data_IF_249574424051
#
_entry.id   IF_249574424051
#
_cell.length_a   1.000
_cell.length_b   1.000
_cell.length_c   1.000
_cell.angle_alpha   90.00
_cell.angle_beta   90.00
_cell.angle_gamma   90.00
#
_symmetry.space_group_name_H-M   'P 1'
#
loop_
_entity.id
_entity.type
_entity.pdbx_description
1 polymer ?
#
# COMPACT_ATOMS: atom_id res chain seq x y z
N UNK A 1 -20.74 -27.75 47.60
CA UNK A 1 -20.32 -26.94 45.81
C UNK A 1 -19.33 -26.08 45.99
N UNK A 2 -18.33 -25.59 46.95
CA UNK A 2 -17.26 -25.00 46.59
C UNK A 2 -16.18 -25.45 46.34
N UNK A 3 -15.98 -26.82 46.75
CA UNK A 3 -15.28 -28.15 46.02
C UNK A 3 -14.92 -28.21 44.98
N UNK A 4 -16.82 -27.84 43.96
CA UNK A 4 -16.48 -28.38 42.68
C UNK A 4 -16.24 -27.08 42.16
N UNK A 5 -16.61 -25.67 42.50
CA UNK A 5 -16.33 -24.30 41.88
C UNK A 5 -14.74 -24.11 41.94
N UNK A 6 -13.98 -24.99 42.99
CA UNK A 6 -12.69 -24.07 42.96
C UNK A 6 -12.01 -25.83 42.07
N UNK A 7 -12.35 -26.55 42.08
CA UNK A 7 -11.87 -27.74 40.77
C UNK A 7 -12.10 -27.35 39.44
N UNK A 8 -13.03 -26.40 39.11
CA UNK A 8 -13.42 -25.77 38.02
C UNK A 8 -12.12 -24.90 37.91
N UNK A 9 -12.30 -23.87 38.78
CA UNK A 9 -11.04 -22.75 38.36
C UNK A 9 -9.59 -23.40 38.33
N UNK A 10 -9.69 -24.15 39.14
CA UNK A 10 -8.10 -25.16 39.01
C UNK A 10 -7.63 -25.43 37.23
N UNK A 11 -9.27 -26.26 36.85
CA UNK A 11 -8.88 -26.66 35.19
C UNK A 11 -9.00 -25.63 34.70
N UNK A 12 -9.18 -24.71 34.68
CA UNK A 12 -9.38 -23.23 33.81
C UNK A 12 -7.99 -22.40 34.22
N UNK A 13 -7.97 -22.24 34.73
CA UNK A 13 -6.05 -21.74 35.40
C UNK A 13 -5.16 -22.66 34.45
N UNK A 14 -5.11 -24.19 34.59
CA UNK A 14 -4.22 -25.17 33.99
C UNK A 14 -4.73 -24.69 32.74
N UNK A 15 -5.55 -24.73 31.83
CA UNK A 15 -5.85 -24.29 30.29
C UNK A 15 -4.92 -22.86 29.82
N UNK A 16 -5.33 -22.13 30.55
CA UNK A 16 -4.94 -20.38 30.42
C UNK A 16 -3.27 -20.89 30.28
N UNK A 17 -2.62 -21.37 31.27
CA UNK A 17 -1.43 -21.70 31.27
C UNK A 17 -0.75 -22.30 30.19
N UNK A 18 -1.52 -23.25 29.51
CA UNK A 18 -1.20 -24.25 28.55
C UNK A 18 -1.11 -23.66 27.54
N UNK A 19 -2.07 -22.27 27.21
CA UNK A 19 -2.64 -21.64 26.16
C UNK A 19 -1.32 -20.40 25.78
N UNK A 20 -0.81 -19.63 27.47
CA UNK A 20 -0.10 -18.95 27.37
C UNK A 20 1.57 -19.80 26.83
N UNK A 21 1.56 -20.95 27.48
CA UNK A 21 2.75 -21.23 26.93
C UNK A 21 2.94 -21.80 25.64
N UNK A 22 1.92 -21.73 24.69
CA UNK A 22 2.03 -21.95 23.03
C UNK A 22 1.80 -20.74 22.63
N UNK A 23 1.35 -19.74 22.95
CA UNK A 23 1.56 -18.22 22.65
C UNK A 23 2.65 -17.63 22.88
N UNK A 24 3.87 -18.56 24.13
CA UNK A 24 5.15 -18.12 24.34
C UNK A 24 5.91 -18.30 23.79
N UNK A 25 5.53 -19.65 22.95
CA UNK A 25 6.60 -20.46 21.85
C UNK A 25 6.34 -20.33 20.86
N UNK A 26 5.26 -19.62 20.36
CA UNK A 26 4.91 -18.91 19.21
C UNK A 26 4.98 -17.69 18.93
N UNK A 27 5.67 -16.89 19.86
CA UNK A 27 6.21 -15.45 20.17
C UNK A 27 7.72 -15.53 20.10
N UNK A 28 8.57 -17.26 20.41
CA UNK A 28 9.79 -17.22 20.15
C UNK A 28 10.18 -17.59 19.00
N UNK A 29 9.01 -18.74 18.39
CA UNK A 29 9.68 -18.92 16.94
C UNK A 29 9.30 -17.73 16.08
N UNK A 30 8.90 -16.91 16.14
CA UNK A 30 8.53 -15.41 15.52
C UNK A 30 9.79 -14.38 15.59
N UNK A 31 10.17 -14.20 16.89
CA UNK A 31 10.96 -14.14 17.68
C UNK A 31 12.31 -14.18 16.88
N UNK A 32 12.77 -15.55 16.85
CA UNK A 32 13.65 -16.23 15.92
C UNK A 32 13.33 -15.74 14.49
N UNK A 33 12.61 -15.88 13.90
CA UNK A 33 12.67 -15.54 12.23
C UNK A 33 12.72 -14.00 12.08
N UNK A 34 12.67 -12.92 13.40
CA UNK A 34 12.65 -11.76 13.03
C UNK A 34 14.54 -11.30 13.16
N UNK A 35 15.41 -12.42 13.69
CA UNK A 35 16.56 -12.15 13.72
C UNK A 35 17.34 -12.21 12.47
N UNK A 36 17.00 -12.93 11.48
CA UNK A 36 17.80 -12.89 10.62
C UNK A 36 17.45 -11.24 9.66
N UNK A 37 18.84 -10.98 9.74
CA UNK A 37 19.07 -9.76 8.41
C UNK A 37 18.06 -9.18 7.57
N UNK A 38 17.11 -8.91 7.62
CA UNK A 38 16.48 -8.05 6.01
C UNK A 38 16.92 -7.89 5.26
N UNK A 39 16.82 -8.74 4.27
CA UNK A 39 18.17 -8.64 3.16
C UNK A 39 16.81 -7.33 2.68
N UNK A 40 17.30 -5.90 2.20
CA UNK A 40 16.64 -5.24 2.10
C UNK A 40 17.20 -5.13 0.14
N UNK A 41 15.63 -5.31 -0.47
CA UNK A 41 15.95 -5.50 -2.01
C UNK A 41 15.91 -4.18 -2.42
N UNK A 42 16.69 -3.53 -3.72
CA UNK A 42 16.11 -2.76 -4.12
C UNK A 42 15.35 -3.05 -5.43
N UNK A 43 14.62 -1.75 -5.36
CA UNK A 43 13.22 -1.98 -6.39
C UNK A 43 13.60 -2.22 -8.18
N UNK A 44 14.81 -1.87 -8.47
CA UNK A 44 15.67 -2.18 -9.27
C UNK A 44 15.67 -3.55 -9.28
N UNK A 45 16.60 -4.72 -8.75
CA UNK A 45 16.69 -5.63 -8.19
C UNK A 45 15.05 -6.32 -8.61
N UNK A 46 13.95 -6.06 -8.22
CA UNK A 46 12.49 -6.69 -8.20
C UNK A 46 12.30 -6.42 -9.45
N UNK A 47 11.98 -5.52 -10.35
CA UNK A 47 12.09 -5.28 -11.45
C UNK A 47 12.89 -6.14 -12.70
N UNK A 48 14.11 -6.22 -12.35
CA UNK A 48 14.76 -7.24 -13.10
C UNK A 48 14.46 -8.77 -13.30
N UNK A 49 14.05 -9.13 -11.85
CA UNK A 49 13.29 -10.29 -11.54
C UNK A 49 12.01 -10.57 -12.36
N UNK A 50 11.10 -9.72 -12.44
CA UNK A 50 9.61 -9.82 -12.85
C UNK A 50 10.00 -9.82 -14.70
N UNK A 51 10.94 -8.59 -15.15
CA UNK A 51 11.35 -9.24 -16.30
C UNK A 51 12.04 -10.39 -16.83
N UNK A 52 12.98 -10.98 -16.31
CA UNK A 52 13.53 -12.32 -16.45
C UNK A 52 12.29 -13.48 -16.25
N UNK A 53 11.62 -13.58 -15.42
CA UNK A 53 10.18 -14.24 -15.20
C UNK A 53 9.00 -14.54 -16.34
N UNK A 54 8.95 -13.13 -16.21
CA UNK A 54 8.05 -12.82 -17.21
C UNK A 54 8.21 -13.56 -19.27
N UNK A 55 9.70 -13.50 -19.17
CA UNK A 55 10.19 -14.22 -20.48
C UNK A 55 10.04 -15.82 -20.49
N UNK A 56 10.70 -16.39 -19.21
CA UNK A 56 10.91 -17.48 -18.82
C UNK A 56 9.22 -18.09 -18.98
N UNK A 57 8.18 -17.40 -18.65
CA UNK A 57 6.78 -17.43 -18.50
C UNK A 57 6.53 -17.60 -19.35
N UNK A 58 6.51 -16.35 -20.57
CA UNK A 58 6.51 -16.54 -22.51
C UNK A 58 6.51 -17.24 -22.98
N UNK A 59 8.13 -17.89 -22.77
CA UNK A 59 8.86 -19.15 -23.70
C UNK A 59 8.04 -20.59 -23.28
N UNK A 60 7.76 -20.49 -22.17
CA UNK A 60 6.75 -21.60 -21.93
C UNK A 60 7.86 -22.63 -21.22
N UNK A 61 9.15 -22.68 -20.86
CA UNK A 61 10.30 -22.81 -20.37
C UNK A 61 10.05 -23.13 -18.80
N UNK A 62 9.49 -22.22 -18.38
CA UNK A 62 9.21 -22.06 -16.69
C UNK A 62 8.24 -21.31 -16.31
N UNK A 63 7.71 -21.46 -15.24
CA UNK A 63 6.76 -20.64 -14.19
C UNK A 63 6.46 -21.34 -12.58
N UNK A 64 5.99 -20.44 -11.97
CA UNK A 64 5.90 -20.34 -10.60
C UNK A 64 4.83 -21.37 -10.80
N UNK A 65 4.83 -23.14 -9.92
CA UNK A 65 3.58 -23.89 -9.92
C UNK A 65 2.78 -22.93 -8.55
N UNK A 66 2.03 -22.30 -8.78
CA UNK A 66 0.93 -21.63 -7.25
C UNK A 66 0.22 -22.36 -6.53
N UNK A 67 0.00 -23.43 -7.06
CA UNK A 67 -0.74 -24.71 -6.23
C UNK A 67 0.01 -24.89 -5.26
N UNK A 68 1.16 -24.65 -5.39
CA UNK A 68 2.05 -25.33 -4.08
C UNK A 68 2.51 -24.25 -3.07
N UNK A 69 3.53 -24.91 -2.54
CA UNK A 69 4.38 -23.69 -1.86
C UNK A 69 5.94 -22.99 -2.26
N UNK A 70 6.16 -21.62 -1.72
CA UNK A 70 6.98 -21.36 -2.70
C UNK A 70 8.74 -21.87 -2.32
N UNK A 71 8.62 -22.62 -2.03
CA UNK A 71 9.80 -23.60 -1.24
C UNK A 71 9.64 -24.85 -1.56
N UNK A 72 8.72 -25.50 -2.18
CA UNK A 72 8.45 -26.81 -2.83
C UNK A 72 10.01 -26.77 -3.74
N UNK A 73 10.52 -28.00 -4.22
CA UNK A 73 11.40 -28.12 -4.79
C UNK A 73 11.21 -27.69 -6.73
N UNK A 74 10.12 -27.73 -7.44
CA UNK A 74 9.63 -27.28 -8.28
C UNK A 74 9.81 -25.81 -8.06
N UNK A 75 9.04 -24.65 -7.54
CA UNK A 75 9.21 -23.37 -7.32
C UNK A 75 10.69 -22.75 -7.11
N UNK A 76 11.71 -23.55 -6.22
CA UNK A 76 13.13 -23.49 -5.96
C UNK A 76 13.81 -23.73 -7.23
N UNK A 77 13.22 -24.22 -8.27
CA UNK A 77 14.49 -24.72 -9.12
C UNK A 77 13.88 -23.33 -10.60
N UNK A 78 12.98 -23.23 -10.08
CA UNK A 78 12.00 -21.66 -11.09
C UNK A 78 12.98 -20.04 -10.12
N UNK A 79 13.14 -20.45 -8.86
CA UNK A 79 13.71 -19.18 -7.68
C UNK A 79 15.19 -19.12 -8.83
N UNK A 80 15.85 -20.65 -9.17
CA UNK A 80 17.78 -20.46 -9.14
C UNK A 80 17.54 -20.43 -10.38
N UNK A 81 16.96 -20.89 -11.64
CA UNK A 81 16.87 -20.15 -12.77
C UNK A 81 17.03 -18.90 -13.13
N UNK A 82 15.80 -18.16 -12.29
CA UNK A 82 16.01 -16.35 -12.37
C UNK A 82 16.96 -16.25 -11.80
N UNK A 83 17.48 -16.62 -10.63
CA UNK A 83 18.70 -15.84 -9.74
C UNK A 83 20.26 -16.31 -10.94
N UNK A 84 20.02 -17.07 -11.77
CA UNK A 84 21.62 -17.15 -12.58
C UNK A 84 21.03 -16.19 -14.00
N UNK A 85 19.96 -16.36 -14.64
CA UNK A 85 19.58 -15.24 -15.46
C UNK A 85 19.62 -13.93 -15.63
N UNK A 86 19.03 -13.88 -14.38
CA UNK A 86 19.29 -11.84 -13.55
C UNK A 86 20.65 -11.29 -13.16
N UNK A 87 21.75 -12.29 -12.78
CA UNK A 87 22.44 -12.38 -12.71
C UNK A 87 23.86 -12.20 -14.09
N UNK A 88 23.29 -13.04 -14.56
CA UNK A 88 23.71 -13.19 -16.00
C UNK A 88 23.34 -11.81 -16.70
N UNK A 89 22.49 -11.60 -17.05
CA UNK A 89 21.82 -9.98 -17.90
C UNK A 89 22.42 -8.43 -17.32
N UNK A 90 22.87 -8.66 -15.72
CA UNK A 90 22.68 -7.46 -15.09
C UNK A 90 24.04 -7.20 -13.92
N UNK A 91 25.03 -8.56 -14.71
CA UNK A 91 26.37 -8.39 -13.81
C UNK A 91 26.04 -9.26 -12.19
N UNK A 92 26.99 -10.35 -11.78
CA UNK A 92 27.17 -11.19 -10.52
C UNK A 92 27.16 -9.75 -9.54
N UNK A 93 27.97 -8.94 -9.88
CA UNK A 93 28.53 -7.91 -8.66
C UNK A 93 27.26 -6.92 -8.34
N UNK A 94 26.45 -6.33 -9.41
CA UNK A 94 24.89 -5.98 -9.01
C UNK A 94 24.06 -5.72 -7.49
N UNK A 95 23.79 -6.93 -7.65
CA UNK A 95 22.73 -7.98 -6.57
C UNK A 95 23.52 -8.87 -6.23
N UNK A 96 22.97 -9.44 -5.08
CA UNK A 96 23.35 -10.68 -4.15
C UNK A 96 22.45 -11.58 -4.22
N UNK A 97 23.30 -12.74 -4.66
CA UNK A 97 22.25 -14.02 -4.88
C UNK A 97 21.40 -13.75 -3.77
N UNK A 98 21.06 -13.44 -2.39
CA UNK A 98 19.52 -13.78 -0.98
C UNK A 98 18.70 -12.73 -1.76
N UNK A 99 19.35 -11.12 -2.22
CA UNK A 99 18.45 -10.29 -2.93
C UNK A 99 17.84 -10.72 -3.71
N UNK A 100 18.03 -11.54 -4.81
CA UNK A 100 17.45 -11.91 -6.21
C UNK A 100 16.19 -12.99 -5.39
N UNK A 101 17.00 -14.14 -5.09
CA UNK A 101 15.98 -14.89 -4.62
C UNK A 101 14.95 -14.06 -3.08
N UNK A 102 15.40 -13.20 -2.68
CA UNK A 102 14.28 -12.81 -2.20
C UNK A 102 13.09 -12.35 -2.66
N UNK A 103 13.60 -11.20 -4.08
CA UNK A 103 12.65 -10.98 -4.96
C UNK A 103 12.16 -11.59 -5.44
N UNK A 104 12.22 -13.13 -5.87
CA UNK A 104 11.65 -13.68 -7.02
C UNK A 104 10.27 -14.72 -5.87
N UNK A 105 10.90 -14.67 -4.78
CA UNK A 105 9.85 -15.42 -3.94
C UNK A 105 8.95 -14.17 -2.96
N UNK A 106 8.91 -12.71 -3.44
CA UNK A 106 8.28 -12.35 -2.88
C UNK A 106 7.33 -11.73 -3.93
N UNK A 107 7.39 -11.98 -5.43
CA UNK A 107 7.06 -12.02 -6.31
C UNK A 107 6.31 -13.36 -6.28
N UNK A 108 6.98 -14.63 -6.30
CA UNK A 108 5.77 -16.09 -6.36
C UNK A 108 4.79 -15.60 -5.41
N UNK A 109 4.41 -14.67 -3.83
CA UNK A 109 3.77 -14.09 -2.77
C UNK A 109 2.78 -13.26 -3.85
N UNK A 110 3.25 -12.68 -4.37
CA UNK A 110 2.62 -11.38 -5.54
C UNK A 110 1.56 -12.21 -6.63
N UNK A 111 2.29 -13.61 -7.02
CA UNK A 111 1.19 -13.85 -7.76
C UNK A 111 0.28 -14.52 -7.49
N UNK A 112 0.44 -15.58 -6.49
CA UNK A 112 -0.17 -16.29 -5.62
C UNK A 112 -1.64 -15.66 -5.09
N UNK A 113 -0.92 -14.34 -4.43
CA UNK A 113 -1.88 -13.62 -3.45
C UNK A 113 -2.97 -12.55 -4.91
N UNK A 114 -2.38 -12.82 -6.21
CA UNK A 114 -3.50 -12.65 -7.25
C UNK A 114 -4.39 -13.27 -7.71
N UNK A 115 -3.75 -14.50 -7.98
CA UNK A 115 -4.41 -15.56 -8.34
C UNK A 115 -5.76 -16.02 -7.04
N UNK A 116 -5.77 -16.21 -5.95
CA UNK A 116 -6.26 -16.44 -4.34
C UNK A 116 -7.49 -14.93 -4.82
N UNK A 117 -7.19 -13.88 -5.54
CA UNK A 117 -8.32 -12.87 -5.48
C UNK A 117 -9.33 -12.49 -6.36
N UNK A 118 -8.45 -13.34 -7.84
CA UNK A 118 -9.22 -13.86 -8.83
C UNK A 118 -9.87 -14.81 -8.47
N UNK A 119 -9.82 -16.29 -8.62
CA UNK A 119 -10.85 -17.09 -8.21
C UNK A 119 -11.55 -17.05 -7.09
N UNK A 120 -11.41 -15.97 -6.17
CA UNK A 120 -12.49 -15.61 -4.75
C UNK A 120 -13.02 -14.48 -5.08
N UNK A 121 -12.88 -14.24 -6.56
CA UNK A 121 -13.89 -13.04 -7.45
C UNK A 121 -13.54 -11.37 -6.41
N UNK A 122 -12.34 -11.33 -6.41
CA UNK A 122 -12.39 -9.65 -5.01
C UNK A 122 -11.04 -9.37 -5.78
N UNK A 123 -10.97 -9.45 -6.81
CA UNK A 123 -10.05 -8.92 -7.96
C UNK A 123 -10.15 -7.60 -7.98
N UNK A 124 -11.30 -6.96 -8.59
CA UNK A 124 -11.64 -6.09 -8.74
C UNK A 124 -11.98 -4.65 -8.34
N UNK A 125 -12.74 -5.25 -6.99
CA UNK A 125 -13.25 -4.84 -5.89
C UNK A 125 -11.26 -4.14 -4.96
N UNK A 126 -10.70 -4.84 -4.89
CA UNK A 126 -9.34 -4.50 -4.49
C UNK A 126 -8.22 -4.20 -5.27
N UNK A 127 -8.48 -4.08 -6.61
CA UNK A 127 -7.85 -3.38 -7.85
C UNK A 127 -8.77 -1.61 -7.85
N UNK A 128 -10.12 -1.65 -7.65
CA UNK A 128 -10.37 -0.24 -7.04
C UNK A 128 -9.75 0.09 -6.15
N UNK A 129 -9.86 -0.05 -4.75
CA UNK A 129 -9.56 0.28 -3.69
C UNK A 129 -8.01 0.21 -3.61
N UNK A 130 -7.07 -0.30 -3.93
CA UNK A 130 -5.77 -0.09 -4.57
C UNK A 130 -5.91 1.41 -5.54
N UNK A 131 -6.36 1.39 -6.07
CA UNK A 131 -6.21 2.58 -7.25
C UNK A 131 -6.83 4.33 -6.31
N UNK A 132 -8.20 3.81 -5.52
CA UNK A 132 -8.29 5.25 -4.91
C UNK A 132 -7.50 5.64 -3.36
N UNK A 133 -6.73 4.31 -3.24
CA UNK A 133 -5.56 4.37 -2.06
C UNK A 133 -4.31 5.45 -2.46
N UNK A 134 -4.03 4.63 -3.97
CA UNK A 134 -3.20 5.49 -4.23
C UNK A 134 -2.97 6.51 -4.99
N UNK A 135 -4.44 6.97 -5.15
CA UNK A 135 -4.47 8.86 -5.13
C UNK A 135 -4.42 9.82 -4.52
N UNK A 136 -5.38 8.63 -3.49
CA UNK A 136 -5.20 9.72 -2.30
C UNK A 136 -3.80 10.05 -1.33
N UNK A 137 -3.03 9.09 -1.77
CA UNK A 137 -1.36 9.29 -1.47
C UNK A 137 -0.90 9.97 -2.15
N UNK A 138 -1.20 9.70 -3.36
CA UNK A 138 0.06 10.85 -4.51
C UNK A 138 -0.99 12.30 -4.54
N UNK A 139 -1.79 12.64 -3.94
CA UNK A 139 -2.53 13.97 -3.58
C UNK A 139 -1.61 14.75 -2.69
N UNK A 140 -1.85 13.43 -1.09
CA UNK A 140 -1.20 14.10 0.13
C UNK A 140 0.48 14.52 -0.16
N UNK A 141 0.79 13.55 -1.17
CA UNK A 141 2.67 13.62 -0.89
C UNK A 141 2.65 14.88 -2.15
N UNK A 142 2.16 15.66 -3.05
CA UNK A 142 1.48 17.04 -3.06
C UNK A 142 1.41 17.64 -2.39
N UNK A 143 0.42 17.70 -1.67
CA UNK A 143 0.44 18.85 -0.91
C UNK A 143 1.33 19.03 0.46
N UNK A 144 2.19 18.17 0.69
CA UNK A 144 3.16 18.14 1.41
C UNK A 144 4.34 18.65 1.04
N UNK A 145 4.61 18.16 -0.92
CA UNK A 145 5.97 19.43 -0.77
C UNK A 145 5.29 20.77 -0.85
N UNK A 146 4.12 20.93 -1.51
CA UNK A 146 3.91 22.30 -1.53
C UNK A 146 4.18 22.94 -0.57
N UNK A 147 3.62 22.39 0.73
CA UNK A 147 3.63 22.86 2.28
C UNK A 147 4.77 23.12 2.47
N UNK A 148 6.16 22.38 2.09
CA UNK A 148 7.87 22.30 2.02
C UNK A 148 8.18 23.71 1.72
N UNK A 149 7.92 23.58 0.21
CA UNK A 149 8.39 24.56 -0.44
C UNK A 149 7.03 26.04 -0.78
N UNK A 150 6.62 26.13 1.20
CA UNK A 150 5.88 27.47 0.75
C UNK A 150 6.11 28.55 1.72
N UNK A 151 5.90 30.05 1.57
CA UNK A 151 6.18 30.54 2.66
C UNK A 151 5.36 30.81 3.83
N UNK A 152 4.70 29.81 4.04
CA UNK A 152 3.89 29.68 5.29
C UNK A 152 4.65 29.26 6.12
N UNK A 153 4.16 30.47 7.44
CA UNK A 153 4.43 30.78 8.59
C UNK A 153 4.75 29.17 8.93
N UNK A 154 5.91 28.69 10.23
CA UNK A 154 6.11 27.66 10.43
C UNK A 154 5.03 27.15 11.66
N UNK A 155 4.21 28.35 12.59
CA UNK A 155 3.31 27.63 13.37
C UNK A 155 2.07 27.38 12.22
N UNK A 156 1.91 27.57 10.76
CA UNK A 156 0.97 27.13 10.15
C UNK A 156 1.05 26.15 9.12
N UNK A 157 2.59 25.70 9.25
CA UNK A 157 2.85 24.33 8.65
C UNK A 157 2.86 23.22 9.66
N UNK A 158 2.89 23.46 10.91
CA UNK A 158 2.94 22.65 12.19
C UNK A 158 1.32 22.78 12.37
N UNK A 159 0.06 23.05 12.36
CA UNK A 159 -1.44 23.27 12.14
C UNK A 159 -1.15 22.03 11.16
N UNK A 160 -0.93 22.48 9.68
CA UNK A 160 -1.36 21.85 8.87
C UNK A 160 -0.76 20.41 8.75
N UNK A 161 0.73 19.82 9.23
CA UNK A 161 0.77 18.52 9.68
C UNK A 161 -0.05 17.41 10.37
N UNK A 162 -0.89 18.11 11.44
CA UNK A 162 -1.74 17.78 12.21
C UNK A 162 -2.81 17.12 10.89
N UNK A 163 -3.07 17.36 10.33
CA UNK A 163 -3.86 16.93 9.32
C UNK A 163 -3.69 16.90 7.68
N UNK A 164 -2.40 16.69 7.54
CA UNK A 164 -1.81 16.29 6.33
C UNK A 164 -1.43 14.89 6.14
N UNK A 165 -2.59 13.85 6.76
CA UNK A 165 -2.71 12.61 6.54
C UNK A 165 -3.59 12.02 5.44
N UNK A 166 -3.50 10.81 5.22
CA UNK A 166 -4.23 9.54 4.11
C UNK A 166 -5.78 10.34 4.80
N UNK A 167 -6.82 10.20 6.12
CA UNK A 167 -7.43 10.04 6.33
C UNK A 167 -8.46 11.62 6.06
N UNK A 168 -7.91 12.49 5.64
CA UNK A 168 -7.71 14.05 5.60
C UNK A 168 -8.03 14.09 4.13
N UNK A 169 -7.78 13.04 3.13
CA UNK A 169 -7.66 13.56 1.88
C UNK A 169 -9.27 13.01 1.11
N UNK A 170 -9.36 13.82 0.38
CA UNK A 170 -10.63 14.01 0.17
C UNK A 170 -10.48 12.72 -1.23
N UNK A 171 -11.57 11.71 -1.64
CA UNK A 171 -11.23 10.31 -2.71
C UNK A 171 -11.81 11.71 -3.91
N UNK A 172 -11.09 10.82 -4.95
CA UNK A 172 -11.05 10.78 -6.37
C UNK A 172 -11.51 9.79 -6.74
N UNK A 173 -12.89 9.84 -7.57
CA UNK A 173 -13.34 9.01 -8.44
C UNK A 173 -13.41 9.23 -9.97
N UNK A 174 -12.83 8.14 -10.47
CA UNK A 174 -12.83 8.18 -11.83
C UNK A 174 -14.39 8.61 -12.73
N UNK A 175 -14.59 9.29 -14.30
CA UNK A 175 -16.04 9.53 -14.69
C UNK A 175 -16.45 8.04 -14.83
N UNK A 176 -15.08 7.58 -15.77
CA UNK A 176 -16.28 6.49 -17.00
C UNK A 176 -14.47 5.69 -16.31
N UNK A 177 -14.12 4.31 -16.42
CA UNK A 177 -14.25 3.17 -16.28
C UNK A 177 -12.74 2.93 -17.62
N UNK A 178 -13.29 3.50 -18.83
CA UNK A 178 -12.79 3.68 -20.50
C UNK A 178 -11.61 4.65 -20.32
N UNK A 179 -11.75 5.82 -20.20
CA UNK A 179 -10.79 7.11 -20.00
C UNK A 179 -9.32 6.47 -19.36
N UNK A 180 -9.97 5.47 -18.27
CA UNK A 180 -8.61 4.87 -18.05
C UNK A 180 -7.29 4.54 -18.63
N UNK A 181 -7.96 3.07 -19.54
CA UNK A 181 -7.30 2.52 -20.41
C UNK A 181 -6.38 3.29 -21.81
N UNK A 182 -7.09 4.26 -21.96
CA UNK A 182 -6.95 5.02 -23.60
C UNK A 182 -5.72 5.83 -22.60
N UNK A 183 -4.63 5.93 -23.91
CA UNK A 183 -3.26 7.11 -23.55
C UNK A 183 -4.23 9.33 -23.71
N UNK A 184 -5.45 8.97 -23.63
CA UNK A 184 -5.46 10.20 -23.46
C UNK A 184 -5.16 11.27 -21.67
N UNK A 185 -4.10 12.39 -22.47
CA UNK A 185 -3.70 13.45 -21.68
C UNK A 185 -4.18 13.85 -20.46
N UNK A 186 -5.76 13.66 -20.35
CA UNK A 186 -6.12 14.68 -18.97
C UNK A 186 -7.55 13.68 -19.30
N UNK A 187 -6.64 13.38 -17.36
CA UNK A 187 -8.11 12.21 -17.15
C UNK A 187 -8.72 12.92 -16.12
N UNK A 188 -10.19 13.44 -16.66
CA UNK A 188 -10.69 13.97 -16.08
C UNK A 188 -11.55 13.17 -14.84
N UNK A 189 -11.70 13.70 -13.38
CA UNK A 189 -11.81 13.09 -12.28
C UNK A 189 -13.28 13.61 -11.50
N UNK A 190 -13.58 12.84 -10.67
CA UNK A 190 -14.86 13.46 -9.85
C UNK A 190 -14.17 13.45 -8.23
N UNK A 191 -14.06 15.03 -7.55
CA UNK A 191 -13.93 15.13 -6.50
C UNK A 191 -15.43 15.38 -5.77
N UNK A 192 -14.95 13.67 -4.75
CA UNK A 192 -16.01 13.43 -3.65
C UNK A 192 -15.73 14.58 -2.77
N UNK A 193 -16.50 15.71 -1.98
CA UNK A 193 -16.31 16.70 -1.25
C UNK A 193 -16.82 16.15 0.27
N UNK A 194 -15.78 16.43 1.41
CA UNK A 194 -15.62 15.84 2.51
C UNK A 194 -16.86 16.74 3.07
N UNK A 195 -17.95 16.31 3.61
CA UNK A 195 -19.35 17.41 4.52
C UNK A 195 -18.63 17.72 5.43
N UNK A 196 -18.31 17.06 6.23
CA UNK A 196 -17.41 17.61 7.94
C UNK A 196 -15.84 18.46 7.70
N UNK A 197 -15.88 18.76 6.14
CA UNK A 197 -14.36 19.82 6.31
C UNK A 197 -14.63 21.12 6.65
N UNK A 198 -14.39 21.72 7.62
CA UNK A 198 -14.62 23.21 7.66
C UNK A 198 -13.53 24.10 6.39
N UNK A 199 -14.65 25.13 6.12
CA UNK A 199 -13.97 26.19 4.33
C UNK A 199 -12.42 26.74 4.79
N UNK A 200 -11.80 26.41 6.47
CA UNK A 200 -10.71 26.92 6.56
C UNK A 200 -9.38 25.77 5.80
N UNK A 201 -9.83 24.75 6.49
CA UNK A 201 -9.15 23.77 5.80
C UNK A 201 -9.53 23.45 4.49
N UNK A 202 -10.28 23.25 3.81
CA UNK A 202 -10.51 22.97 2.01
C UNK A 202 -9.67 24.32 1.03
N UNK A 203 -9.79 25.74 2.13
CA UNK A 203 -8.76 26.52 1.70
C UNK A 203 -7.47 26.57 1.61
N UNK A 204 -6.98 25.91 2.53
CA UNK A 204 -5.83 25.54 2.92
C UNK A 204 -4.96 24.35 1.96
N UNK A 205 -5.80 23.74 1.59
CA UNK A 205 -5.75 22.62 0.93
C UNK A 205 -5.71 23.08 -0.75
N UNK A 206 -6.92 23.86 -0.92
CA UNK A 206 -7.06 24.24 -2.27
C UNK A 206 -5.54 25.23 -2.70
N UNK A 207 -5.09 26.00 -1.49
CA UNK A 207 -3.72 27.33 -1.61
C UNK A 207 -2.63 26.20 -2.05
N UNK A 208 -2.55 24.98 -1.80
CA UNK A 208 -1.67 24.46 -1.72
C UNK A 208 -1.56 23.30 -3.01
N UNK A 209 -2.39 22.70 -3.48
CA UNK A 209 -2.37 22.14 -5.00
C UNK A 209 -2.15 23.64 -6.03
N UNK A 210 -2.89 24.67 -5.47
CA UNK A 210 -2.51 25.56 -6.44
C UNK A 210 -1.10 26.08 -6.98
N UNK A 211 -0.61 25.97 -5.75
CA UNK A 211 1.22 26.00 -5.50
C UNK A 211 1.53 24.90 -6.25
N UNK A 212 1.20 23.94 -5.61
CA UNK A 212 1.83 22.46 -6.50
C UNK A 212 1.93 23.14 -7.89
N UNK A 213 0.64 23.09 -8.59
CA UNK A 213 0.19 23.07 -9.78
C UNK A 213 1.45 24.13 -10.35
N UNK A 214 1.72 25.21 -9.99
CA UNK A 214 2.77 26.63 -10.22
C UNK A 214 3.80 26.50 -10.10
N UNK A 215 4.31 25.34 -9.32
CA UNK A 215 5.79 24.76 -9.15
C UNK A 215 6.06 23.37 -10.04
N UNK A 216 4.84 22.97 -10.18
CA UNK A 216 5.17 21.29 -10.40
C UNK A 216 6.11 21.49 -11.94
N UNK A 217 7.35 20.94 -12.08
CA UNK A 217 8.06 20.48 -13.53
C UNK A 217 6.80 20.26 -14.54
N UNK A 218 7.48 20.49 -15.87
CA UNK A 218 6.57 20.49 -17.08
C UNK A 218 5.82 19.18 -16.91
N UNK A 219 6.58 18.02 -17.22
CA UNK A 219 6.07 16.52 -17.16
C UNK A 219 5.32 16.15 -16.51
N UNK A 220 5.53 16.75 -14.96
CA UNK A 220 4.13 16.10 -13.82
C UNK A 220 3.19 16.65 -13.98
N UNK A 221 3.31 18.28 -14.32
CA UNK A 221 2.40 19.25 -14.71
C UNK A 221 1.21 18.68 -15.42
N UNK A 222 1.87 18.32 -17.09
CA UNK A 222 0.78 17.54 -17.88
C UNK A 222 0.11 15.95 -17.30
N UNK A 223 0.64 15.54 -16.30
CA UNK A 223 0.01 14.58 -16.05
C UNK A 223 -0.58 14.75 -14.74
N UNK A 224 -0.86 16.41 -14.44
CA UNK A 224 -2.20 16.54 -13.33
C UNK A 224 -3.89 16.22 -14.16
N UNK A 225 -4.27 15.66 -12.83
CA UNK A 225 -5.62 15.18 -13.24
C UNK A 225 -6.72 16.68 -13.14
N UNK A 226 -7.72 16.88 -14.08
CA UNK A 226 -8.44 17.99 -14.32
C UNK A 226 -9.31 17.28 -12.58
N UNK A 227 -10.36 18.52 -12.30
CA UNK A 227 -11.15 17.47 -11.10
C UNK A 227 -12.46 18.54 -11.33
N UNK A 228 -13.42 17.41 -11.68
CA UNK A 228 -15.15 17.98 -11.52
C UNK A 228 -15.37 17.36 -10.45
N UNK A 229 -15.95 18.75 -9.56
CA UNK A 229 -16.75 18.59 -8.18
C UNK A 229 -17.79 17.93 -8.58
N UNK A 230 -18.05 16.72 -7.56
CA UNK A 230 -19.17 15.95 -7.48
C UNK A 230 -19.87 16.61 -6.77
N UNK A 231 -21.42 16.08 -7.41
CA UNK A 231 -22.77 16.57 -6.70
C UNK A 231 -23.26 15.89 -5.25
N UNK A 232 -22.58 14.44 -5.64
CA UNK A 232 -22.66 13.42 -4.27
C UNK A 232 -21.58 13.81 -3.29
N UNK A 233 -21.84 14.22 -2.11
CA UNK A 233 -20.82 14.17 -1.03
C UNK A 233 -20.00 12.71 -0.89
N UNK A 234 -18.76 13.08 -0.46
CA UNK A 234 -18.18 11.76 0.62
C UNK A 234 -19.12 11.05 1.36
N UNK A 235 -19.48 10.02 2.06
CA UNK A 235 -20.02 9.38 3.43
C UNK A 235 -18.78 9.20 4.65
N UNK A 236 -17.72 9.30 4.23
CA UNK A 236 -16.61 9.24 4.99
C UNK A 236 -16.66 10.36 6.44
N UNK A 237 -16.70 9.57 7.63
CA UNK A 237 -16.79 9.90 8.66
C UNK A 237 -15.19 10.88 9.22
N UNK A 238 -15.31 12.10 10.03
CA UNK A 238 -14.11 12.80 10.24
C UNK A 238 -12.98 11.82 11.06
N UNK A 239 -12.04 11.93 11.19
CA UNK A 239 -11.30 11.23 11.70
C UNK A 239 -11.20 11.33 13.10
N UNK A 240 -11.27 10.47 13.90
CA UNK A 240 -11.07 10.75 15.57
C UNK A 240 -10.24 11.19 15.94
N UNK A 241 -8.98 11.76 15.85
CA UNK A 241 -8.58 12.74 16.49
C UNK A 241 -8.16 14.04 15.22
N UNK A 242 -9.47 14.27 14.76
CA UNK A 242 -9.48 15.45 13.82
C UNK A 242 -9.38 16.67 15.12
N UNK A 243 -8.30 17.94 14.59
CA UNK A 243 -8.35 19.17 15.49
C UNK A 243 -9.86 19.61 15.11
N UNK A 244 -10.19 20.32 16.06
CA UNK A 244 -11.91 21.31 16.21
C UNK A 244 -11.79 22.50 15.03
N UNK A 245 -10.38 22.86 14.45
CA UNK A 245 -10.58 24.10 13.52
C UNK A 245 -10.73 22.93 12.45
N UNK A 246 -10.74 21.84 12.06
CA UNK A 246 -10.34 21.25 10.46
C UNK A 246 -11.60 20.93 10.15
N UNK A 247 -12.60 20.21 11.65
CA UNK A 247 -14.13 19.21 11.06
C UNK A 247 -15.30 21.14 11.65
N UNK A 248 -16.34 20.37 11.03
CA UNK A 248 -17.85 21.27 11.21
C UNK A 248 -18.26 20.46 12.44
N UNK A 249 -18.93 21.44 13.60
CA UNK A 249 -19.66 20.60 14.70
C UNK A 249 -20.56 19.63 14.13
N UNK A 250 -20.45 18.37 14.66
CA UNK A 250 -21.89 17.59 14.08
C UNK A 250 -22.58 18.36 15.68
N UNK A 251 -23.63 19.23 13.93
CA UNK A 251 -25.28 19.69 14.66
C UNK A 251 -25.75 18.41 15.32
#
# INVERSE_FOLDING_TARGET
MLYMQNKKLEAQLKKQNEELQDIKRNMRCAAANSGSKRVAVPRECSQAVREVYGKLYKDGTGGFNLSLTKTCQENELVVSTIVREVRSLHGREKWTCDQVRKAAKTYFSSLRDRKRRVDGGTYERHAKAAKKRSRKFRKLQRRQSAMRNSDLSEDMKRQLNEVMTIDFMSSEESMSEDEEEGASRNKTRRLLKLPWERSKLTSLKHKLDSQFAKTAPPVVSRLLPEFVISNVPSSRPPPASAPSWAVRPLN
#
